data_IF_803269492316
#
_entry.id   IF_803269492316
#
_cell.length_a   1.000
_cell.length_b   1.000
_cell.length_c   1.000
_cell.angle_alpha   90.00
_cell.angle_beta   90.00
_cell.angle_gamma   90.00
#
_symmetry.space_group_name_H-M   'P 1'
#
loop_
_entity.id
_entity.type
_entity.pdbx_description
1 polymer ?
#
# COMPACT_ATOMS: atom_id res chain seq x y z
N UNK A 1 -13.02 -41.99 11.43
CA UNK A 1 -14.31 -41.76 11.86
C UNK A 1 -15.29 -41.14 11.60
N UNK A 2 -16.16 -41.94 11.93
CA UNK A 2 -17.27 -42.17 11.11
C UNK A 2 -18.65 -41.15 12.03
N UNK A 3 -19.25 -40.37 11.11
CA UNK A 3 -20.10 -39.57 11.64
C UNK A 3 -20.92 -39.59 12.69
N UNK A 4 -21.53 -41.46 13.08
CA UNK A 4 -21.82 -41.87 14.53
C UNK A 4 -20.83 -42.04 15.35
N UNK A 5 -19.81 -42.14 14.82
CA UNK A 5 -18.53 -42.32 16.21
C UNK A 5 -18.90 -40.84 16.54
N UNK A 6 -18.53 -40.01 16.09
CA UNK A 6 -18.47 -38.37 16.20
C UNK A 6 -19.17 -38.16 17.72
N UNK A 7 -20.71 -38.50 17.06
CA UNK A 7 -21.81 -38.80 17.91
C UNK A 7 -21.85 -38.98 18.89
N UNK A 8 -21.46 -40.52 19.28
CA UNK A 8 -21.19 -41.17 20.35
C UNK A 8 -20.46 -40.60 21.12
N UNK A 9 -19.41 -40.27 20.79
CA UNK A 9 -18.40 -39.54 21.67
C UNK A 9 -18.91 -37.91 21.85
N UNK A 10 -19.57 -37.27 21.73
CA UNK A 10 -20.17 -36.00 21.65
C UNK A 10 -20.97 -36.21 23.00
N UNK A 11 -21.76 -37.33 23.00
CA UNK A 11 -22.56 -37.27 23.72
C UNK A 11 -22.35 -38.10 25.30
N UNK A 12 -21.23 -38.76 24.76
CA UNK A 12 -20.48 -39.36 26.14
C UNK A 12 -19.64 -38.42 26.96
N UNK A 13 -19.22 -37.50 26.17
CA UNK A 13 -18.81 -36.28 26.87
C UNK A 13 -19.54 -35.50 27.61
N UNK A 14 -20.83 -34.98 27.26
CA UNK A 14 -21.59 -34.41 27.78
C UNK A 14 -22.14 -35.34 29.02
N UNK A 15 -22.51 -36.61 29.20
CA UNK A 15 -23.27 -37.05 29.82
C UNK A 15 -21.58 -37.46 31.25
N UNK A 16 -20.72 -37.40 30.47
CA UNK A 16 -19.55 -37.36 31.73
C UNK A 16 -19.63 -35.73 32.32
N UNK A 17 -19.43 -35.38 31.61
CA UNK A 17 -18.93 -33.50 32.18
C UNK A 17 -20.29 -32.88 33.03
N UNK A 18 -21.80 -33.35 32.25
CA UNK A 18 -22.79 -33.02 32.60
C UNK A 18 -23.32 -31.52 32.88
N UNK A 19 -22.68 -31.13 31.40
CA UNK A 19 -22.60 -29.72 31.05
C UNK A 19 -23.00 -29.80 29.56
N UNK A 20 -23.80 -28.88 28.56
CA UNK A 20 -24.00 -29.05 26.89
C UNK A 20 -22.36 -28.49 26.35
N UNK A 21 -22.36 -28.69 25.48
CA UNK A 21 -21.56 -28.54 24.40
C UNK A 21 -21.51 -26.79 24.46
N UNK A 22 -22.77 -26.22 24.20
CA UNK A 22 -22.90 -24.74 24.64
C UNK A 22 -22.56 -24.13 25.42
N UNK A 23 -22.75 -24.93 26.91
CA UNK A 23 -22.23 -24.70 27.97
C UNK A 23 -20.58 -24.46 27.90
N UNK A 24 -20.28 -25.71 27.63
CA UNK A 24 -18.97 -25.86 27.24
C UNK A 24 -18.13 -25.28 26.44
N UNK A 25 -19.01 -24.43 25.58
CA UNK A 25 -18.33 -23.56 24.48
C UNK A 25 -18.09 -22.29 24.98
N UNK A 26 -19.24 -21.70 25.74
CA UNK A 26 -19.25 -20.49 26.93
C UNK A 26 -18.38 -19.87 27.41
N UNK A 27 -17.97 -21.41 28.59
CA UNK A 27 -16.92 -21.60 29.36
C UNK A 27 -15.60 -21.36 28.45
N UNK A 28 -15.33 -21.46 27.32
CA UNK A 28 -14.01 -21.33 26.99
C UNK A 28 -14.24 -20.44 26.02
N UNK A 29 -15.46 -19.68 25.48
CA UNK A 29 -15.36 -18.24 25.00
C UNK A 29 -14.92 -17.30 26.06
N UNK A 30 -15.69 -17.21 27.36
CA UNK A 30 -15.76 -16.13 28.24
C UNK A 30 -14.23 -16.57 28.92
N UNK A 31 -13.08 -17.64 29.03
CA UNK A 31 -12.02 -17.55 29.34
C UNK A 31 -11.27 -17.22 28.30
N UNK A 32 -11.37 -17.34 27.14
CA UNK A 32 -10.74 -16.46 25.91
C UNK A 32 -10.73 -15.32 26.24
N UNK A 33 -11.97 -15.12 26.74
CA UNK A 33 -12.02 -13.35 26.75
C UNK A 33 -11.28 -12.59 27.93
N UNK A 34 -10.72 -13.59 28.54
CA UNK A 34 -9.57 -13.12 29.61
C UNK A 34 -8.06 -12.84 29.06
N UNK A 35 -8.07 -12.92 27.93
CA UNK A 35 -6.74 -12.79 27.43
C UNK A 35 -7.08 -11.43 26.63
N UNK A 36 -5.82 -11.19 27.18
CA UNK A 36 -5.57 -9.25 26.33
C UNK A 36 -5.13 -9.49 25.42
N UNK A 37 -4.36 -10.80 24.74
CA UNK A 37 -3.79 -10.84 23.15
C UNK A 37 -5.43 -10.84 22.45
N UNK A 38 -6.39 -11.85 23.30
CA UNK A 38 -7.78 -12.02 22.04
C UNK A 38 -8.39 -10.93 21.90
N UNK A 39 -8.56 -10.29 23.17
CA UNK A 39 -9.33 -9.00 23.28
C UNK A 39 -8.45 -8.24 21.91
N UNK A 40 -7.23 -8.30 22.06
CA UNK A 40 -6.87 -7.05 21.19
C UNK A 40 -7.04 -7.40 19.57
N UNK A 41 -6.99 -8.97 19.06
CA UNK A 41 -7.16 -9.63 17.99
C UNK A 41 -8.45 -9.35 17.46
N UNK A 42 -9.73 -9.40 18.25
CA UNK A 42 -10.87 -9.32 18.12
C UNK A 42 -11.51 -8.25 17.50
N UNK A 43 -10.60 -7.18 18.47
CA UNK A 43 -10.62 -5.61 18.26
C UNK A 43 -9.98 -5.39 17.03
N UNK A 44 -8.93 -5.83 16.57
CA UNK A 44 -8.39 -5.22 15.35
C UNK A 44 -9.04 -5.95 14.33
N UNK A 45 -9.30 -7.42 14.08
CA UNK A 45 -10.63 -8.02 13.43
C UNK A 45 -11.58 -7.17 13.16
N UNK A 46 -12.39 -6.85 13.95
CA UNK A 46 -13.90 -5.57 14.34
C UNK A 46 -13.36 -4.36 13.24
N UNK A 47 -12.20 -3.73 13.79
CA UNK A 47 -11.75 -2.27 12.71
C UNK A 47 -11.44 -2.59 11.11
N UNK A 48 -10.91 -3.66 11.32
CA UNK A 48 -10.96 -4.51 10.00
C UNK A 48 -12.22 -4.61 9.51
N UNK A 49 -12.84 -5.42 10.18
CA UNK A 49 -14.48 -5.12 9.24
C UNK A 49 -15.30 -4.32 8.98
N UNK A 50 -15.27 -2.88 9.56
CA UNK A 50 -15.60 -1.75 9.62
C UNK A 50 -14.87 -1.25 8.07
N UNK A 51 -13.43 -1.11 8.21
CA UNK A 51 -12.59 -1.03 7.69
C UNK A 51 -12.77 -1.16 6.17
N UNK A 52 -13.02 -2.78 6.04
CA UNK A 52 -13.32 -3.17 5.04
C UNK A 52 -15.19 -3.16 4.08
N UNK A 53 -15.93 -2.41 5.16
CA UNK A 53 -17.00 -2.59 4.51
C UNK A 53 -17.47 -0.69 3.89
N UNK A 54 -16.70 0.02 4.58
CA UNK A 54 -16.57 1.27 4.28
C UNK A 54 -15.67 0.99 2.41
N UNK A 55 -14.92 0.42 2.50
CA UNK A 55 -13.93 0.30 1.23
C UNK A 55 -14.73 -0.13 0.02
N UNK A 56 -15.95 -1.61 0.69
CA UNK A 56 -16.70 -2.04 -0.68
C UNK A 56 -17.88 -1.16 -0.87
N UNK A 57 -18.45 0.05 -0.06
CA UNK A 57 -19.28 0.86 -0.32
C UNK A 57 -18.96 2.26 -0.75
N UNK A 58 -17.61 2.27 -0.72
CA UNK A 58 -16.28 3.35 -2.29
C UNK A 58 -16.41 2.89 -3.01
N UNK A 59 -16.28 1.66 -3.74
CA UNK A 59 -15.56 0.60 -4.94
C UNK A 59 -17.41 0.76 -5.50
N UNK A 60 -18.26 0.52 -4.63
CA UNK A 60 -19.74 0.31 -5.39
C UNK A 60 -20.24 1.72 -5.96
N UNK A 61 -20.04 2.97 -5.07
CA UNK A 61 -20.09 4.23 -5.71
C UNK A 61 -19.15 4.78 -6.85
N UNK A 62 -18.22 4.42 -6.43
CA UNK A 62 -17.39 4.65 -8.35
C UNK A 62 -17.78 3.55 -9.05
N UNK A 63 -18.39 2.51 -9.01
CA UNK A 63 -18.38 1.89 -10.36
C UNK A 63 -19.58 2.33 -10.80
N UNK A 64 -20.00 3.12 -9.97
CA UNK A 64 -21.42 3.76 -10.47
C UNK A 64 -21.61 5.12 -11.11
N UNK A 65 -20.42 5.87 -10.84
CA UNK A 65 -20.06 6.84 -11.39
C UNK A 65 -19.34 6.42 -12.63
N UNK A 66 -18.35 5.25 -12.59
CA UNK A 66 -18.02 5.22 -13.96
C UNK A 66 -19.03 4.34 -14.81
N UNK A 67 -20.17 3.92 -14.38
CA UNK A 67 -21.17 3.57 -15.96
C UNK A 67 -22.08 4.61 -15.74
N UNK A 68 -22.17 5.49 -14.77
CA UNK A 68 -23.03 7.06 -15.19
C UNK A 68 -22.31 7.81 -16.44
N UNK A 69 -20.85 8.04 -16.00
CA UNK A 69 -19.84 8.88 -16.92
C UNK A 69 -20.12 8.23 -18.62
N UNK A 70 -19.30 6.77 -18.77
CA UNK A 70 -19.57 5.80 -19.84
C UNK A 70 -21.27 5.69 -20.54
N UNK A 71 -22.41 5.73 -20.11
CA UNK A 71 -23.90 6.34 -20.30
C UNK A 71 -23.56 7.47 -20.62
N UNK A 72 -23.34 8.65 -19.99
CA UNK A 72 -22.77 9.80 -20.45
C UNK A 72 -22.17 10.09 -21.78
N UNK A 73 -21.18 9.32 -22.17
CA UNK A 73 -20.28 9.50 -23.56
C UNK A 73 -20.64 8.83 -24.51
N UNK A 74 -21.07 7.86 -24.16
CA UNK A 74 -22.30 7.45 -25.16
C UNK A 74 -23.34 7.66 -25.67
N UNK A 75 -23.80 8.63 -24.63
CA UNK A 75 -25.42 9.72 -25.49
C UNK A 75 -24.65 10.81 -26.31
N UNK A 76 -23.79 11.46 -25.21
CA UNK A 76 -23.23 12.32 -26.28
C UNK A 76 -22.68 12.24 -27.76
N UNK A 77 -22.03 10.76 -27.67
CA UNK A 77 -21.66 10.44 -28.95
C UNK A 77 -22.93 9.87 -30.23
N UNK A 78 -23.84 9.36 -29.56
CA UNK A 78 -24.98 9.87 -30.61
C UNK A 78 -25.91 10.80 -31.13
N UNK A 79 -25.87 11.94 -29.97
CA UNK A 79 -26.45 13.18 -30.17
C UNK A 79 -25.21 14.06 -31.31
N UNK A 80 -23.80 13.92 -30.92
CA UNK A 80 -22.63 14.10 -32.13
C UNK A 80 -23.24 13.27 -33.80
N UNK A 81 -23.67 12.43 -33.38
CA UNK A 81 -23.40 11.49 -34.90
C UNK A 81 -25.31 11.67 -35.21
N UNK A 82 -25.82 12.07 -34.95
CA UNK A 82 -27.19 13.02 -35.01
C UNK A 82 -27.28 14.49 -35.81
N UNK A 83 -26.11 14.80 -35.11
CA UNK A 83 -25.86 16.37 -35.61
C UNK A 83 -25.53 16.02 -36.88
N UNK A 84 -23.91 15.47 -37.10
CA UNK A 84 -23.31 15.51 -37.86
C UNK A 84 -24.04 14.56 -39.73
N UNK A 85 -25.30 13.73 -38.78
CA UNK A 85 -26.07 12.92 -40.44
C UNK A 85 -27.13 14.62 -40.45
N UNK A 86 -27.53 15.39 -39.91
CA UNK A 86 -28.60 16.34 -39.82
C UNK A 86 -27.69 16.97 -41.05
N UNK A 87 -26.28 17.69 -40.76
CA UNK A 87 -25.42 18.35 -41.52
C UNK A 87 -24.99 17.64 -43.23
N UNK A 88 -24.98 16.38 -43.40
CA UNK A 88 -24.85 15.61 -44.38
C UNK A 88 -23.28 14.83 -44.67
N UNK A 89 -23.09 14.95 -43.27
CA UNK A 89 -21.22 14.34 -42.86
C UNK A 89 -21.85 13.14 -42.01
N UNK A 90 -20.49 12.18 -42.77
CA UNK A 90 -20.03 11.64 -41.63
C UNK A 90 -19.40 11.56 -40.59
N UNK A 91 -20.00 10.64 -39.55
CA UNK A 91 -19.15 11.04 -38.17
C UNK A 91 -18.10 9.45 -38.51
N UNK A 92 -16.86 10.05 -37.76
CA UNK A 92 -16.03 9.12 -37.23
C UNK A 92 -15.34 9.24 -36.15
N UNK A 93 -15.25 8.05 -35.88
CA UNK A 93 -14.45 7.88 -34.25
C UNK A 93 -13.20 8.01 -34.53
N UNK A 94 -12.83 9.24 -34.24
CA UNK A 94 -11.05 9.69 -34.45
C UNK A 94 -10.44 8.40 -33.70
N UNK A 95 -9.84 7.55 -34.22
CA UNK A 95 -8.60 6.62 -33.30
C UNK A 95 -7.70 7.65 -34.01
N UNK A 96 -6.46 7.69 -33.48
CA UNK A 96 -5.46 8.51 -34.14
C UNK A 96 -4.31 8.22 -35.01
N UNK A 97 -4.90 6.82 -35.22
CA UNK A 97 -3.63 5.78 -36.53
C UNK A 97 -4.62 5.67 -38.08
N UNK A 98 -5.74 6.31 -38.29
CA UNK A 98 -6.01 6.81 -39.82
C UNK A 98 -5.72 8.13 -40.53
N UNK A 99 -4.53 8.70 -39.78
CA UNK A 99 -3.88 10.09 -40.27
C UNK A 99 -3.22 9.52 -42.00
N UNK A 100 -2.93 8.38 -42.05
CA UNK A 100 -2.12 7.65 -43.16
C UNK A 100 -3.30 7.59 -44.45
N UNK A 101 -4.73 7.49 -44.34
CA UNK A 101 -5.38 7.67 -45.84
C UNK A 101 -5.66 8.65 -46.51
N UNK A 102 -5.96 10.24 -45.06
CA UNK A 102 -6.40 11.92 -45.13
C UNK A 102 -5.20 12.12 -45.44
N UNK A 103 -3.57 12.00 -45.72
CA UNK A 103 -2.90 12.95 -46.57
C UNK A 103 -2.67 13.07 -47.82
N UNK A 104 -4.22 13.78 -47.82
CA UNK A 104 -4.28 15.28 -48.81
C UNK A 104 -3.38 16.49 -48.11
N UNK A 105 -2.56 16.94 -49.38
CA UNK A 105 -1.58 17.80 -49.03
C UNK A 105 -1.78 19.06 -48.51
N UNK A 106 -1.40 19.06 -47.04
CA UNK A 106 -1.95 20.30 -46.21
C UNK A 106 -1.22 21.44 -47.22
N UNK A 107 -1.97 22.40 -47.52
CA UNK A 107 -1.72 23.39 -48.59
C UNK A 107 -0.58 24.68 -46.78
N UNK A 108 0.40 24.70 -47.07
CA UNK A 108 1.56 25.22 -46.28
C UNK A 108 1.70 26.42 -47.33
N UNK A 109 1.04 27.57 -46.64
CA UNK A 109 1.68 29.04 -47.25
C UNK A 109 3.39 29.25 -46.38
N UNK A 110 4.12 29.59 -46.93
CA UNK A 110 5.73 29.78 -46.96
C UNK A 110 5.57 31.38 -46.42
N UNK A 111 5.45 32.10 -45.86
CA UNK A 111 5.30 33.51 -45.32
C UNK A 111 7.06 33.75 -45.09
N UNK A 112 7.45 34.60 -46.17
CA UNK A 112 9.24 34.80 -46.08
C UNK A 112 8.90 35.48 -45.14
N UNK A 113 9.88 35.09 -43.86
CA UNK A 113 10.85 36.16 -43.15
C UNK A 113 11.36 37.26 -43.61
N UNK A 114 10.90 38.24 -44.12
CA UNK A 114 11.84 39.10 -44.00
C UNK A 114 12.21 39.87 -42.92
N UNK A 115 14.15 39.50 -42.58
CA UNK A 115 14.80 39.82 -42.09
C UNK A 115 14.72 41.18 -40.90
N UNK A 116 15.36 40.01 -39.38
CA UNK A 116 16.43 40.81 -38.61
C UNK A 116 15.77 41.62 -37.36
N UNK A 117 15.03 40.91 -36.71
CA UNK A 117 15.63 41.83 -34.92
C UNK A 117 16.32 40.59 -34.28
N UNK A 118 17.17 40.37 -33.94
CA UNK A 118 18.11 39.41 -32.90
C UNK A 118 18.57 39.79 -32.07
N UNK A 119 17.06 39.92 -31.28
CA UNK A 119 17.06 40.38 -29.41
C UNK A 119 17.28 38.83 -28.56
N UNK A 120 18.49 38.49 -28.87
CA UNK A 120 18.88 37.45 -28.01
C UNK A 120 19.55 38.24 -26.96
N UNK A 121 19.12 37.62 -25.68
CA UNK A 121 19.75 37.96 -24.05
C UNK A 121 20.60 36.80 -23.68
N UNK A 122 21.91 37.06 -24.34
CA UNK A 122 22.60 35.43 -24.58
C UNK A 122 23.56 35.96 -22.61
N UNK A 123 23.50 34.70 -22.49
CA UNK A 123 24.82 34.79 -21.12
C UNK A 123 23.99 34.75 -19.66
N UNK A 124 23.26 33.35 -19.15
CA UNK A 124 24.90 32.54 -18.55
C UNK A 124 24.48 30.92 -18.49
N UNK A 125 25.40 29.96 -18.95
CA UNK A 125 25.43 28.88 -18.60
C UNK A 125 25.09 27.40 -18.79
N UNK A 126 25.23 27.03 -20.31
CA UNK A 126 25.19 25.65 -20.45
C UNK A 126 26.46 24.89 -20.57
N UNK A 127 26.45 23.77 -19.99
CA UNK A 127 27.13 22.37 -20.65
C UNK A 127 26.36 21.09 -21.18
N UNK A 128 26.41 21.10 -22.29
CA UNK A 128 25.69 19.95 -23.35
C UNK A 128 24.18 19.42 -22.78
N UNK A 129 23.65 19.54 -24.26
CA UNK A 129 23.02 18.05 -24.97
C UNK A 129 23.14 16.61 -24.59
N UNK A 130 21.93 16.34 -23.48
CA UNK A 130 21.24 15.43 -23.75
C UNK A 130 20.03 15.73 -23.52
N UNK A 131 18.93 15.07 -24.56
CA UNK A 131 17.41 15.36 -24.66
C UNK A 131 16.60 14.61 -24.05
N UNK A 132 16.92 14.54 -22.42
CA UNK A 132 15.97 14.16 -21.83
C UNK A 132 14.85 14.69 -21.49
N UNK A 133 13.47 14.69 -21.92
CA UNK A 133 12.26 14.99 -21.94
C UNK A 133 11.88 14.70 -20.20
N UNK A 134 11.33 15.98 -19.96
CA UNK A 134 10.46 16.65 -18.41
C UNK A 134 10.15 14.80 -17.80
N UNK A 135 9.51 14.27 -18.87
CA UNK A 135 8.64 12.93 -18.63
C UNK A 135 10.10 11.81 -18.73
N UNK A 136 11.17 11.95 -19.20
CA UNK A 136 12.09 11.05 -19.13
C UNK A 136 12.73 10.92 -17.93
N UNK A 137 12.71 11.78 -16.92
CA UNK A 137 13.49 12.35 -15.89
C UNK A 137 12.35 12.08 -14.54
N UNK A 138 11.29 12.66 -14.43
CA UNK A 138 9.91 11.99 -13.93
C UNK A 138 9.63 10.52 -13.91
N UNK A 139 9.73 9.52 -14.91
CA UNK A 139 9.62 8.08 -15.08
C UNK A 139 11.07 7.86 -14.12
N UNK A 140 11.83 8.18 -14.48
CA UNK A 140 13.47 7.66 -14.06
C UNK A 140 13.22 7.67 -12.45
N UNK A 141 13.23 8.87 -11.91
CA UNK A 141 13.06 9.25 -10.02
C UNK A 141 11.71 8.13 -9.79
N UNK A 142 10.13 8.43 -10.84
CA UNK A 142 9.63 6.83 -9.87
C UNK A 142 9.85 5.60 -10.02
N UNK A 143 10.79 5.47 -11.17
CA UNK A 143 11.09 3.98 -11.04
C UNK A 143 12.59 4.32 -9.84
N UNK A 144 13.18 4.73 -9.55
CA UNK A 144 13.92 4.86 -8.65
C UNK A 144 13.46 4.83 -6.95
N UNK A 145 12.28 5.13 -7.42
CA UNK A 145 11.10 5.18 -5.75
C UNK A 145 10.53 4.29 -5.30
N UNK A 146 10.15 3.74 -6.59
CA UNK A 146 9.57 2.03 -7.04
C UNK A 146 10.29 1.19 -6.05
N UNK A 147 11.76 1.16 -7.06
CA UNK A 147 12.76 0.13 -6.52
C UNK A 147 13.21 0.72 -4.94
N UNK A 148 13.44 1.73 -4.16
CA UNK A 148 13.69 1.46 -3.05
C UNK A 148 12.31 1.05 -2.19
N UNK A 149 11.14 1.39 -2.08
CA UNK A 149 9.79 1.20 -1.94
C UNK A 149 9.95 -0.70 -1.67
N UNK A 150 10.40 -1.09 -2.86
CA UNK A 150 10.69 -2.61 -2.77
C UNK A 150 11.07 -3.59 -2.11
N UNK A 151 12.77 -2.73 -1.84
CA UNK A 151 13.80 -3.22 -1.04
C UNK A 151 12.77 -2.52 0.04
N UNK A 152 12.35 -1.72 0.42
CA UNK A 152 11.69 -1.72 2.17
C UNK A 152 11.02 -2.51 2.44
N UNK A 153 9.93 -3.08 1.52
CA UNK A 153 8.73 -4.32 2.06
C UNK A 153 9.76 -5.31 1.95
N UNK A 154 11.09 -5.71 0.98
CA UNK A 154 11.93 -7.04 1.41
C UNK A 154 12.60 -6.91 2.69
N UNK A 155 13.15 -5.71 3.08
CA UNK A 155 13.96 -5.56 4.66
C UNK A 155 12.88 -5.51 5.97
N UNK A 156 11.67 -5.18 5.48
CA UNK A 156 10.40 -5.56 6.28
C UNK A 156 10.41 -6.78 6.57
N UNK A 157 9.80 -7.39 5.89
CA UNK A 157 9.76 -8.79 5.56
C UNK A 157 10.80 -10.23 5.88
N UNK A 158 12.02 -9.26 5.76
CA UNK A 158 13.61 -10.02 6.66
C UNK A 158 13.17 -9.69 7.81
N UNK A 159 12.77 -8.75 8.53
CA UNK A 159 13.03 -8.02 9.85
C UNK A 159 11.87 -9.03 10.64
N UNK A 160 10.89 -8.70 9.60
CA UNK A 160 9.27 -9.71 10.26
C UNK A 160 9.96 -11.56 10.55
N UNK A 161 10.28 -11.76 9.34
CA UNK A 161 11.05 -13.09 9.42
C UNK A 161 12.11 -13.66 9.98
N UNK A 162 12.82 -12.65 10.69
CA UNK A 162 14.17 -12.65 11.42
C UNK A 162 13.62 -12.79 12.64
N UNK A 163 11.91 -12.01 13.13
CA UNK A 163 11.78 -11.76 14.22
C UNK A 163 11.13 -13.00 14.74
N UNK A 164 10.26 -13.65 13.50
CA UNK A 164 9.77 -14.91 13.51
C UNK A 164 10.29 -16.21 13.96
N UNK A 165 11.48 -16.25 13.40
CA UNK A 165 12.89 -17.11 13.61
C UNK A 165 13.53 -16.64 15.29
N UNK A 166 13.57 -15.65 15.47
CA UNK A 166 13.87 -15.08 16.95
C UNK A 166 12.77 -15.78 18.09
N UNK A 167 11.65 -15.57 17.70
CA UNK A 167 10.31 -16.14 18.55
C UNK A 167 10.61 -17.36 18.76
N UNK A 168 10.92 -18.08 17.49
CA UNK A 168 10.90 -19.25 17.52
C UNK A 168 12.49 -19.76 18.11
N UNK A 169 13.32 -19.21 18.16
CA UNK A 169 14.55 -19.65 19.12
C UNK A 169 14.35 -19.22 20.95
N UNK A 170 13.22 -18.48 20.95
CA UNK A 170 12.67 -17.79 22.26
C UNK A 170 11.59 -18.43 23.34
N UNK A 171 11.08 -19.40 22.76
CA UNK A 171 10.36 -20.97 23.06
C UNK A 171 11.48 -21.46 24.24
N UNK A 172 12.51 -21.40 24.33
CA UNK A 172 13.62 -22.29 24.68
C UNK A 172 14.35 -21.56 26.03
N UNK A 173 14.11 -20.55 25.94
CA UNK A 173 14.60 -19.45 27.09
C UNK A 173 13.79 -17.67 27.74
N UNK A 174 13.27 -17.98 28.84
CA UNK A 174 12.30 -17.34 29.27
C UNK A 174 13.34 -15.97 29.98
N UNK A 175 12.35 -15.19 30.36
CA UNK A 175 12.35 -13.98 31.24
C UNK A 175 12.52 -12.19 30.92
N UNK A 176 11.73 -11.96 30.67
CA UNK A 176 11.43 -10.87 31.37
C UNK A 176 11.43 -9.41 30.50
N UNK A 177 10.23 -9.10 29.61
CA UNK A 177 9.40 -7.85 29.60
C UNK A 177 9.81 -6.62 30.96
N UNK A 178 10.82 -6.60 31.36
CA UNK A 178 10.97 -5.54 32.68
C UNK A 178 10.39 -4.19 32.34
N UNK A 179 9.86 -3.15 32.81
CA UNK A 179 9.20 -1.97 33.01
C UNK A 179 10.05 -1.04 31.89
N UNK A 180 9.71 -0.48 31.35
CA UNK A 180 10.17 0.91 30.33
C UNK A 180 10.76 1.87 30.20
N UNK A 181 11.51 1.99 31.19
CA UNK A 181 12.18 3.11 32.34
C UNK A 181 13.62 2.59 33.42
N UNK A 182 13.68 1.51 33.64
CA UNK A 182 14.86 1.01 34.38
C UNK A 182 15.69 0.44 33.55
N UNK A 183 17.47 1.71 33.94
CA UNK A 183 18.27 1.04 33.02
C UNK A 183 19.23 -0.52 34.12
N UNK A 184 19.11 -1.36 33.11
CA UNK A 184 20.34 -1.88 33.83
C UNK A 184 21.31 -3.04 33.42
N UNK A 185 22.51 -3.51 33.99
CA UNK A 185 23.32 -3.92 33.63
C UNK A 185 23.39 -5.13 32.67
N UNK A 186 24.03 -4.69 31.61
CA UNK A 186 24.00 -6.17 30.53
C UNK A 186 23.03 -5.26 29.41
N UNK A 187 22.37 -3.98 29.15
CA UNK A 187 21.84 -3.52 28.74
C UNK A 187 22.55 -3.15 27.30
N UNK A 188 22.19 -3.01 26.11
CA UNK A 188 22.91 -2.59 25.05
C UNK A 188 22.35 -1.73 24.88
N UNK A 189 23.14 -0.64 25.05
CA UNK A 189 22.75 0.99 24.78
C UNK A 189 23.68 1.86 23.44
N UNK A 190 23.07 3.29 23.34
CA UNK A 190 23.92 3.97 22.31
C UNK A 190 24.42 4.91 23.26
N UNK A 191 25.72 5.15 24.16
CA UNK A 191 26.36 6.24 24.08
C UNK A 191 27.20 7.02 22.92
N UNK A 192 26.87 8.25 23.87
CA UNK A 192 27.70 9.58 23.05
C UNK A 192 28.85 9.83 23.69
N UNK A 193 30.47 8.98 22.72
CA UNK A 193 31.74 9.78 23.46
C UNK A 193 31.99 11.15 23.46
N UNK A 194 32.34 11.52 23.78
CA UNK A 194 33.34 12.83 23.88
C UNK A 194 33.39 13.37 22.74
N UNK A 195 33.61 12.46 21.49
CA UNK A 195 33.87 12.60 20.04
C UNK A 195 32.29 13.06 18.74
N UNK A 196 31.65 13.06 19.97
CA UNK A 196 29.86 13.36 19.38
C UNK A 196 29.60 12.60 18.56
N UNK A 197 30.27 11.10 18.03
CA UNK A 197 29.65 9.99 17.44
C UNK A 197 28.97 9.19 18.53
N UNK A 198 27.71 8.48 18.18
CA UNK A 198 27.19 7.37 18.82
C UNK A 198 27.58 6.15 18.65
N UNK A 199 28.61 5.54 19.80
CA UNK A 199 28.39 4.17 19.34
C UNK A 199 27.79 3.28 20.56
N UNK A 200 27.65 2.20 19.78
CA UNK A 200 26.83 0.98 20.45
C UNK A 200 27.83 0.30 21.43
N UNK A 201 27.12 -0.32 22.82
CA UNK A 201 28.10 -0.71 23.97
C UNK A 201 27.14 -1.47 25.12
N UNK A 202 27.71 -1.72 25.57
CA UNK A 202 26.83 -2.80 27.45
C UNK A 202 27.13 -2.16 28.55
N UNK A 203 26.01 -1.91 28.75
CA UNK A 203 25.97 -1.09 30.02
C UNK A 203 26.63 -2.05 31.09
N UNK A 204 27.78 -1.56 31.92
CA UNK A 204 28.76 -2.46 32.71
C UNK A 204 28.63 -2.22 33.86
N UNK A 205 27.83 -0.93 34.71
CA UNK A 205 27.85 -0.56 35.51
C UNK A 205 27.24 0.96 35.86
N UNK A 206 26.40 1.39 36.69
CA UNK A 206 25.74 2.22 36.76
C UNK A 206 26.66 2.86 38.35
N UNK A 207 26.88 4.14 37.94
CA UNK A 207 27.61 5.06 39.59
C UNK A 207 26.73 6.17 39.48
N UNK A 208 25.96 6.05 40.87
CA UNK A 208 25.55 7.50 41.54
C UNK A 208 25.92 8.22 41.95
N UNK A 209 26.44 9.44 41.66
CA UNK A 209 26.91 10.40 42.05
C UNK A 209 26.11 11.34 43.12
N UNK A 210 26.42 11.24 44.33
CA UNK A 210 25.48 12.54 45.38
C UNK A 210 26.36 13.52 45.75
#
# INVERSE_FOLDING_TARGET
MDCEEMKELEQEVMEELGISLEELQEVIDKELEQFECVKQRRQQLEELELCLRQKEEEVARVDSLVLDASRGIENFEVLVRDLYSKLGLQYRESSSEDEEAAAQPMEVIEILDEEEDDDVLSVDTVPKHSSVSPLLLLLREAMAAMRKSAQDVQKFMDAVNRKMTAQALQKAAGSDLSNDGDLSVGMRILGKKRTKTWHKGTLIAIQTVG
#
